data_IF_430684211314
#
_entry.id   IF_430684211314
#
_cell.length_a   1.000
_cell.length_b   1.000
_cell.length_c   1.000
_cell.angle_alpha   90.00
_cell.angle_beta   90.00
_cell.angle_gamma   90.00
#
_symmetry.space_group_name_H-M   'P 1'
#
loop_
_entity.id
_entity.type
_entity.pdbx_description
1 polymer ?
#
# COMPACT_ATOMS: atom_id res chain seq x y z
N UNK A 1 -5.98 -23.60 -34.16
CA UNK A 1 -6.35 -22.91 -33.04
C UNK A 1 -5.41 -22.41 -32.30
N UNK A 2 -4.96 -21.28 -32.86
CA UNK A 2 -4.07 -20.62 -32.59
C UNK A 2 -4.30 -19.25 -31.43
N UNK A 3 -3.42 -20.03 -30.22
CA UNK A 3 -3.24 -18.98 -29.07
C UNK A 3 -2.39 -17.74 -29.11
N UNK A 4 -2.57 -16.88 -29.37
CA UNK A 4 -2.35 -15.08 -29.73
C UNK A 4 -2.41 -14.87 -28.23
N UNK A 5 -0.88 -14.75 -27.61
CA UNK A 5 -0.42 -13.96 -26.41
C UNK A 5 -0.11 -13.04 -26.93
N UNK A 6 -0.35 -11.77 -26.99
CA UNK A 6 -0.18 -10.74 -26.88
C UNK A 6 0.36 -9.98 -25.96
N UNK A 7 1.66 -10.01 -25.20
CA UNK A 7 2.24 -9.67 -24.50
C UNK A 7 2.44 -7.99 -24.78
N UNK A 8 1.53 -7.17 -24.41
CA UNK A 8 1.80 -5.89 -24.87
C UNK A 8 3.50 -5.11 -23.67
N UNK A 9 4.11 -4.99 -24.97
CA UNK A 9 5.28 -4.33 -24.59
C UNK A 9 4.87 -3.09 -23.73
N UNK A 10 5.67 -2.50 -22.92
CA UNK A 10 5.84 -1.62 -22.67
C UNK A 10 6.30 -0.87 -22.98
N UNK A 11 6.07 0.97 -23.24
CA UNK A 11 6.45 1.90 -23.87
C UNK A 11 8.21 1.79 -23.15
N UNK A 12 9.08 2.35 -24.48
CA UNK A 12 10.22 2.73 -23.89
C UNK A 12 10.82 3.01 -23.02
N UNK A 13 9.79 4.58 -22.29
CA UNK A 13 10.02 5.40 -21.20
C UNK A 13 9.76 4.65 -19.70
N UNK A 14 9.17 4.01 -19.51
CA UNK A 14 8.42 2.92 -18.77
C UNK A 14 9.78 1.92 -18.56
N UNK A 15 10.02 1.62 -19.32
CA UNK A 15 11.21 0.10 -19.42
C UNK A 15 12.20 0.88 -18.67
N UNK A 16 12.98 1.96 -18.98
CA UNK A 16 13.99 2.71 -18.42
C UNK A 16 14.12 2.55 -16.90
N UNK A 17 12.55 3.41 -16.28
CA UNK A 17 12.32 3.53 -15.15
C UNK A 17 12.89 2.05 -14.16
N UNK A 18 12.53 1.13 -14.51
CA UNK A 18 12.39 -0.09 -14.02
C UNK A 18 14.03 -0.85 -13.57
N UNK A 19 14.42 -0.59 -15.18
CA UNK A 19 16.15 -0.33 -14.93
C UNK A 19 17.22 0.00 -14.40
N UNK A 20 16.48 1.16 -13.41
CA UNK A 20 17.22 2.02 -12.51
C UNK A 20 16.94 1.61 -10.72
N UNK A 21 15.57 1.35 -10.83
CA UNK A 21 15.44 1.01 -9.39
C UNK A 21 16.19 -0.59 -8.84
N UNK A 22 16.39 -0.25 -7.73
CA UNK A 22 17.51 -1.15 -6.61
C UNK A 22 16.00 -2.21 -5.82
N UNK A 23 14.77 -1.11 -5.59
CA UNK A 23 14.27 -2.36 -4.87
C UNK A 23 12.52 -1.94 -5.28
N UNK A 24 11.54 -2.58 -5.51
CA UNK A 24 10.39 -2.84 -5.93
C UNK A 24 9.74 -3.83 -4.81
N UNK A 25 8.41 -2.97 -4.47
CA UNK A 25 7.49 -3.60 -3.82
C UNK A 25 5.98 -3.28 -4.41
N UNK A 26 5.19 -4.60 -4.89
CA UNK A 26 4.45 -3.98 -5.19
C UNK A 26 2.76 -3.47 -3.79
N UNK A 27 1.62 -3.13 -4.64
CA UNK A 27 0.53 -2.96 -4.17
C UNK A 27 -0.43 -3.16 -4.88
N UNK A 28 -1.46 -3.09 -4.51
CA UNK A 28 -2.88 -2.77 -5.02
C UNK A 28 -3.91 -1.91 -4.51
N UNK A 29 -5.29 -1.47 -4.37
CA UNK A 29 -4.56 -0.38 -5.63
C UNK A 29 -4.19 1.16 -5.73
N UNK A 30 -3.59 1.79 -6.40
CA UNK A 30 -2.88 3.58 -6.18
C UNK A 30 -4.42 3.76 -5.49
N UNK A 31 -3.78 4.59 -4.45
CA UNK A 31 -4.79 5.36 -4.01
C UNK A 31 -5.23 7.05 -4.06
N UNK A 32 -3.51 7.49 -4.71
CA UNK A 32 -3.63 9.05 -4.59
C UNK A 32 -2.45 9.26 -6.23
N UNK A 33 -2.86 10.17 -7.12
CA UNK A 33 -2.18 10.61 -8.10
C UNK A 33 -1.62 11.64 -7.48
N UNK A 34 -0.74 12.69 -8.06
CA UNK A 34 -0.62 14.06 -8.02
C UNK A 34 -1.26 14.99 -7.39
N UNK A 35 -1.55 14.47 -5.59
CA UNK A 35 -2.25 15.47 -4.61
C UNK A 35 -3.88 15.27 -4.90
N UNK A 36 -4.34 14.07 -5.73
CA UNK A 36 -5.49 13.97 -5.83
C UNK A 36 -6.54 12.43 -5.88
N UNK A 37 -7.18 12.15 -4.67
CA UNK A 37 -7.51 10.49 -4.99
C UNK A 37 -7.88 10.03 -6.39
N UNK A 38 -7.27 8.84 -6.41
CA UNK A 38 -7.69 8.38 -8.18
C UNK A 38 -7.34 6.95 -7.40
N UNK A 39 -8.61 6.06 -7.01
CA UNK A 39 -8.60 4.67 -7.16
C UNK A 39 -8.87 4.20 -8.16
N UNK A 40 -7.65 3.40 -8.62
CA UNK A 40 -7.89 2.25 -10.05
C UNK A 40 -7.88 1.48 -9.67
N UNK A 41 -8.78 0.71 -9.01
CA UNK A 41 -9.37 -0.53 -8.43
C UNK A 41 -9.61 -1.54 -9.68
N UNK A 42 -10.29 -0.89 -10.45
CA UNK A 42 -10.81 -1.37 -11.87
C UNK A 42 -9.81 -1.73 -12.83
N UNK A 43 -9.05 -0.88 -13.20
CA UNK A 43 -7.81 -1.09 -13.85
C UNK A 43 -7.02 -1.95 -13.21
N UNK A 44 -6.51 -2.16 -11.87
CA UNK A 44 -5.45 -3.23 -11.26
C UNK A 44 -6.62 -4.45 -11.14
N UNK A 45 -8.02 -4.48 -11.57
CA UNK A 45 -8.16 -5.96 -11.28
C UNK A 45 -9.05 -6.51 -10.03
N UNK A 46 -8.49 -5.39 -9.19
CA UNK A 46 -9.46 -5.82 -7.63
C UNK A 46 -10.87 -5.60 -7.32
N UNK A 47 -11.52 -6.55 -6.59
CA UNK A 47 -12.70 -6.08 -6.47
C UNK A 47 -13.44 -5.13 -5.86
N UNK A 48 -14.74 -4.36 -6.38
CA UNK A 48 -15.46 -3.44 -5.69
C UNK A 48 -15.87 -4.28 -4.11
N UNK A 49 -15.73 -4.96 -3.51
CA UNK A 49 -15.87 -5.42 -2.12
C UNK A 49 -14.36 -5.12 -1.53
N UNK A 50 -13.34 -4.90 -2.33
CA UNK A 50 -12.05 -4.81 -1.38
C UNK A 50 -11.91 -3.48 -1.48
N UNK A 51 -12.59 -2.64 -2.34
CA UNK A 51 -12.25 -1.11 -2.15
C UNK A 51 -13.85 -0.48 -1.08
N UNK A 52 -14.51 -0.98 -0.82
CA UNK A 52 -15.98 -0.59 -0.11
C UNK A 52 -15.90 -1.05 0.76
N UNK A 53 -15.80 -2.37 1.61
CA UNK A 53 -15.79 -3.05 2.81
C UNK A 53 -14.03 -2.06 3.86
N UNK A 54 -14.75 -2.05 4.88
CA UNK A 54 -13.61 -1.61 6.01
C UNK A 54 -12.95 -2.61 6.55
N UNK A 55 -11.48 -2.63 6.59
CA UNK A 55 -10.60 -3.57 7.33
C UNK A 55 -9.65 -2.44 7.72
N UNK A 56 -8.56 -3.55 8.25
CA UNK A 56 -6.86 -3.42 8.61
C UNK A 56 -6.19 -3.03 7.28
N UNK A 57 -6.08 -1.78 7.10
CA UNK A 57 -5.36 -1.07 5.85
C UNK A 57 -3.53 -0.79 6.03
N UNK A 58 -2.76 -1.23 5.44
CA UNK A 58 -1.30 -1.03 5.11
C UNK A 58 -1.46 0.03 4.07
N UNK A 59 -0.34 1.07 3.80
CA UNK A 59 -0.08 2.25 3.25
C UNK A 59 0.78 2.73 3.06
N UNK A 60 1.29 2.84 1.97
CA UNK A 60 2.89 3.93 1.55
C UNK A 60 2.06 5.08 0.81
N UNK A 61 2.58 6.48 1.01
CA UNK A 61 2.20 7.73 0.40
C UNK A 61 3.70 8.41 0.46
N UNK A 62 3.79 8.97 -0.87
CA UNK A 62 5.12 10.18 -0.67
C UNK A 62 4.61 11.09 -0.47
N UNK A 63 5.03 12.10 0.07
CA UNK A 63 5.34 13.57 0.42
C UNK A 63 5.80 14.37 -0.24
N UNK A 64 5.17 15.62 -0.69
CA UNK A 64 5.97 16.89 -1.89
C UNK A 64 6.91 17.31 -1.10
N UNK A 65 8.04 16.86 0.14
CA UNK A 65 9.08 17.02 0.42
C UNK A 65 9.98 15.82 -0.07
N UNK A 66 9.28 14.34 -0.39
CA UNK A 66 9.80 13.44 -1.50
C UNK A 66 10.34 12.61 0.25
N UNK A 67 9.74 12.69 0.96
CA UNK A 67 9.56 11.46 2.45
C UNK A 67 8.10 10.72 1.93
N UNK A 68 8.48 9.52 2.41
CA UNK A 68 7.76 8.62 2.54
C UNK A 68 7.08 9.00 4.12
N UNK A 69 5.33 8.40 4.72
CA UNK A 69 4.32 8.05 5.32
C UNK A 69 3.90 6.31 4.74
N UNK A 70 4.39 6.28 5.87
CA UNK A 70 3.89 4.29 6.13
C UNK A 70 2.72 4.79 7.04
N UNK A 71 1.38 3.90 6.75
CA UNK A 71 0.71 3.93 7.40
C UNK A 71 -0.42 2.48 7.71
N UNK A 72 0.04 2.28 9.23
CA UNK A 72 -1.25 1.09 9.51
C UNK A 72 -2.64 1.44 10.14
N UNK A 73 -3.41 0.65 9.79
CA UNK A 73 -4.79 1.17 10.31
C UNK A 73 -5.26 -0.38 10.87
N UNK A 74 -5.24 0.38 12.58
CA UNK A 74 -6.05 -1.36 12.70
C UNK A 74 -7.83 -1.75 12.31
N UNK A 75 -8.20 -2.28 12.42
CA UNK A 75 -9.59 -3.12 12.14
C UNK A 75 -9.80 -4.65 12.77
N UNK A 76 -11.42 -4.40 12.52
CA UNK A 76 -12.25 -6.06 12.91
C UNK A 76 -11.74 -5.86 14.48
N UNK A 77 -11.87 -5.12 15.02
CA UNK A 77 -11.51 -4.91 16.86
C UNK A 77 -12.83 -3.59 17.46
N UNK A 78 -13.42 -3.96 18.43
CA UNK A 78 -14.48 -3.13 19.21
C UNK A 78 -13.40 -1.53 18.97
N UNK A 79 -12.48 -1.54 19.45
CA UNK A 79 -12.21 0.35 19.26
C UNK A 79 -11.91 0.46 17.86
N UNK A 80 -11.58 -0.13 16.81
CA UNK A 80 -11.26 0.38 15.44
C UNK A 80 -12.02 -0.58 14.22
N UNK A 81 -13.14 -0.62 13.89
CA UNK A 81 -14.15 -1.51 12.78
C UNK A 81 -13.05 -1.57 10.86
N UNK A 82 -11.75 -0.55 11.07
CA UNK A 82 -10.96 -0.43 9.61
C UNK A 82 -11.21 0.57 9.24
N UNK A 83 -10.79 0.81 7.97
CA UNK A 83 -11.20 1.44 6.66
C UNK A 83 -11.21 0.94 5.21
N UNK A 84 -12.55 1.24 4.64
CA UNK A 84 -12.67 1.54 3.20
C UNK A 84 -11.28 2.09 2.25
N UNK A 85 -11.09 1.84 1.20
CA UNK A 85 -10.30 2.56 0.50
C UNK A 85 -10.08 4.09 -0.24
N UNK A 86 -11.44 4.61 0.03
CA UNK A 86 -12.13 5.83 -0.02
C UNK A 86 -11.68 6.39 1.36
N UNK A 87 -11.91 5.93 2.47
CA UNK A 87 -11.52 6.85 3.85
C UNK A 87 -10.44 6.66 3.68
N UNK A 88 -9.13 5.76 3.71
CA UNK A 88 -7.69 5.58 3.66
C UNK A 88 -7.32 6.71 2.72
N UNK A 89 -7.44 7.23 1.54
CA UNK A 89 -7.32 7.72 0.24
C UNK A 89 -7.28 9.17 1.32
N UNK A 90 -8.68 10.01 1.60
CA UNK A 90 -8.99 10.59 2.24
C UNK A 90 -7.90 11.55 3.36
N UNK A 91 -7.72 10.69 4.41
CA UNK A 91 -6.70 10.35 5.85
C UNK A 91 -5.05 10.53 5.05
N UNK A 92 -5.03 9.90 3.87
CA UNK A 92 -3.45 10.16 3.14
C UNK A 92 -3.90 11.53 3.09
N UNK A 93 -4.70 12.44 2.21
CA UNK A 93 -4.90 13.07 1.25
C UNK A 93 -4.25 14.47 2.38
N UNK A 94 -5.38 14.06 4.19
CA UNK A 94 -4.73 14.49 4.56
C UNK A 94 -3.47 15.24 5.69
N UNK A 95 -2.98 13.82 5.39
CA UNK A 95 -1.48 13.84 5.81
C UNK A 95 -1.12 14.19 5.23
N UNK A 96 -1.14 15.19 3.87
CA UNK A 96 -0.33 15.66 2.96
C UNK A 96 0.56 14.77 1.51
N UNK A 97 -0.01 13.56 1.50
CA UNK A 97 0.08 12.55 0.65
C UNK A 97 0.30 13.29 -0.36
N UNK A 98 1.24 13.26 -1.60
CA UNK A 98 0.97 13.50 -3.38
C UNK A 98 0.65 12.26 -4.07
N UNK A 99 1.56 11.02 -3.74
CA UNK A 99 0.98 9.92 -4.14
C UNK A 99 0.79 8.66 -3.09
N UNK A 100 -0.28 8.28 -3.22
CA UNK A 100 -0.05 7.05 -2.51
C UNK A 100 -0.83 5.46 -2.94
N UNK A 101 -0.12 4.38 -2.14
CA UNK A 101 -0.63 3.02 -3.00
C UNK A 101 -1.17 2.37 -1.63
N UNK A 102 -2.07 1.51 -1.60
CA UNK A 102 -2.68 0.23 -0.19
C UNK A 102 -1.20 -0.77 -0.91
N UNK A 103 -0.84 -1.38 0.51
CA UNK A 103 -0.13 -2.49 0.23
C UNK A 103 -1.22 -3.55 0.82
N UNK A 104 -0.92 -4.83 1.15
CA UNK A 104 -1.10 -6.25 2.07
C UNK A 104 -2.22 -5.23 3.09
N UNK A 105 -3.29 -5.73 3.69
CA UNK A 105 -4.47 -5.62 4.57
C UNK A 105 -4.86 -6.74 5.63
N UNK A 106 -6.25 -6.30 6.64
CA UNK A 106 -6.29 -7.17 7.17
C UNK A 106 -5.40 -7.51 7.97
N UNK A 107 -5.59 -9.08 8.28
CA UNK A 107 -4.67 -9.96 9.10
C UNK A 107 -3.35 -9.82 9.03
N UNK A 108 -2.95 -8.83 7.48
CA UNK A 108 -1.21 -9.06 7.26
C UNK A 108 -0.81 -7.62 7.88
N UNK A 109 -2.07 -6.75 8.49
CA UNK A 109 -1.90 -5.05 8.85
C UNK A 109 -0.87 -5.42 9.93
N UNK A 110 0.36 -5.16 9.67
CA UNK A 110 1.02 -4.87 11.14
C UNK A 110 2.41 -3.83 10.83
N UNK A 111 2.96 -3.11 11.72
CA UNK A 111 4.08 -2.01 12.17
C UNK A 111 4.28 -2.54 13.23
N UNK A 112 5.90 -2.90 12.83
CA UNK A 112 7.37 -3.20 13.99
C UNK A 112 7.88 -2.00 13.76
N UNK A 113 7.87 -0.73 15.01
CA UNK A 113 8.80 -0.10 15.39
C UNK A 113 9.21 0.13 16.78
N UNK A 114 10.22 0.87 17.14
CA UNK A 114 10.70 1.25 18.74
C UNK A 114 10.81 -0.23 19.37
N UNK A 115 11.05 -1.29 18.50
CA UNK A 115 11.69 -2.52 18.97
C UNK A 115 9.91 -3.87 19.35
N UNK A 116 8.81 -2.98 18.59
CA UNK A 116 7.83 -4.12 19.28
C UNK A 116 6.49 -3.92 18.03
N UNK A 117 5.73 -4.34 18.14
CA UNK A 117 4.89 -4.30 17.32
C UNK A 117 3.83 -3.45 18.20
N UNK A 118 3.42 -1.97 16.91
CA UNK A 118 2.73 -0.86 17.79
C UNK A 118 1.22 -0.55 16.99
N UNK A 119 0.82 -1.39 16.02
CA UNK A 119 -0.56 -1.58 16.06
C UNK A 119 -1.13 -2.97 16.60
N UNK A 120 -2.22 -3.33 16.22
CA UNK A 120 -2.98 -4.43 16.74
C UNK A 120 -3.36 -5.57 15.72
N UNK A 121 -2.58 -6.46 15.56
CA UNK A 121 -2.83 -7.07 14.45
C UNK A 121 -4.60 -8.18 14.80
N UNK A 122 -5.06 -8.14 13.76
CA UNK A 122 -6.57 -8.44 13.60
C UNK A 122 -7.00 -10.06 13.40
N UNK A 123 -5.86 -11.07 13.68
CA UNK A 123 -6.22 -11.96 13.32
C UNK A 123 -6.21 -12.49 15.06
N UNK A 124 -6.86 -13.75 15.28
CA UNK A 124 -6.85 -13.87 16.61
C UNK A 124 -5.77 -14.55 17.16
N UNK A 125 -4.81 -14.87 16.59
CA UNK A 125 -3.42 -15.87 16.75
C UNK A 125 -2.39 -14.20 17.10
N UNK A 126 -2.57 -13.29 16.55
CA UNK A 126 -1.88 -12.29 16.77
C UNK A 126 -1.48 -12.11 15.27
N UNK A 127 0.32 -11.95 15.33
CA UNK A 127 0.56 -11.21 14.03
C UNK A 127 0.29 -12.30 12.72
N UNK A 128 0.34 -12.31 11.57
CA UNK A 128 0.23 -13.32 10.79
C UNK A 128 1.76 -13.18 10.02
N UNK A 129 1.60 -14.25 9.73
CA UNK A 129 3.36 -14.71 8.78
C UNK A 129 2.68 -14.01 7.42
N UNK A 130 3.97 -12.85 6.95
CA UNK A 130 3.45 -12.34 5.93
C UNK A 130 4.96 -12.82 4.61
N UNK A 131 4.64 -12.62 3.10
CA UNK A 131 5.98 -12.87 2.77
C UNK A 131 6.95 -11.69 2.50
N UNK A 132 6.52 -10.77 2.17
CA UNK A 132 7.27 -9.68 2.38
C UNK A 132 7.02 -8.36 3.35
N UNK A 133 8.37 -7.73 3.16
CA UNK A 133 7.82 -6.33 3.98
C UNK A 133 8.84 -5.24 3.62
N UNK A 134 8.74 -4.38 3.85
CA UNK A 134 9.39 -3.01 3.70
C UNK A 134 10.04 -2.39 4.88
N UNK A 135 11.46 -2.63 4.97
CA UNK A 135 12.39 -2.26 6.13
C UNK A 135 12.95 -0.58 5.75
N UNK A 136 12.59 -0.21 6.93
CA UNK A 136 13.51 1.44 7.09
C UNK A 136 14.41 1.19 7.72
N UNK A 137 15.91 1.82 7.27
CA UNK A 137 17.02 1.52 8.35
C UNK A 137 17.95 2.99 7.58
N UNK A 138 18.39 3.52 8.99
CA UNK A 138 19.07 4.42 9.43
C UNK A 138 19.81 4.52 8.24
N UNK A 139 20.36 5.33 7.45
CA UNK A 139 21.47 5.70 6.11
C UNK A 139 22.70 5.45 7.00
N UNK A 140 23.18 4.21 6.74
CA UNK A 140 24.61 3.86 7.21
C UNK A 140 25.78 5.75 6.97
N UNK A 141 25.84 6.75 8.43
CA UNK A 141 26.96 7.67 7.47
C UNK A 141 27.89 6.89 7.45
N UNK A 142 28.89 7.15 6.17
CA UNK A 142 30.16 7.08 6.03
C UNK A 142 31.05 8.11 6.51
#
# INVERSE_FOLDING_TARGET
MRLVNEVKSLESSKQTFFTKTEDIVGGVPQLIKNGKIEITWEQEKSSKSFVETRHPRTAVAKLKDGKFLMVTVDGRQKESVGMNLNELAALLLELGAVDAMNLDGGGSTTMFAVGKVVNKPSDKEGERKVSDAILVFPRKRN
#
